data_IF_901764861181
#
_entry.id   IF_901764861181
#
_cell.length_a   1.000
_cell.length_b   1.000
_cell.length_c   1.000
_cell.angle_alpha   90.00
_cell.angle_beta   90.00
_cell.angle_gamma   90.00
#
_symmetry.space_group_name_H-M   'P 1'
#
loop_
_entity.id
_entity.type
_entity.pdbx_description
1 polymer ?
#
# COMPACT_ATOMS: atom_id res chain seq x y z
N UNK A 1 20.97 26.57 -44.85
CA UNK A 1 21.75 25.21 -44.32
C UNK A 1 22.69 24.95 -43.36
N UNK A 2 22.78 24.33 -42.30
CA UNK A 2 22.24 24.93 -40.64
C UNK A 2 24.13 24.86 -40.21
N UNK A 3 24.71 25.57 -39.28
CA UNK A 3 24.00 24.98 -37.78
C UNK A 3 24.25 25.80 -36.48
N UNK A 4 23.06 26.18 -36.19
CA UNK A 4 23.12 26.83 -34.99
C UNK A 4 23.71 25.96 -33.52
N UNK A 5 24.94 26.64 -33.07
CA UNK A 5 25.72 25.85 -32.07
C UNK A 5 25.75 26.65 -30.83
N UNK A 6 24.24 26.23 -29.77
CA UNK A 6 24.02 26.71 -28.64
C UNK A 6 25.29 26.40 -27.78
N UNK A 7 25.34 27.86 -27.03
CA UNK A 7 26.18 27.56 -25.65
C UNK A 7 25.30 28.86 -24.90
N UNK A 8 24.45 27.66 -24.08
CA UNK A 8 24.21 28.88 -22.82
C UNK A 8 24.47 27.82 -21.74
N UNK A 9 25.82 27.93 -21.22
CA UNK A 9 26.16 27.66 -19.85
C UNK A 9 25.46 28.51 -18.69
N UNK A 10 24.42 27.99 -17.80
CA UNK A 10 24.06 29.21 -16.63
C UNK A 10 23.97 28.14 -15.47
N UNK A 11 24.78 27.67 -14.76
CA UNK A 11 24.66 27.24 -13.53
C UNK A 11 23.41 27.97 -12.49
N UNK A 12 22.71 27.20 -12.44
CA UNK A 12 22.04 27.59 -11.22
C UNK A 12 22.23 26.89 -9.62
N UNK A 13 22.66 27.00 -8.52
CA UNK A 13 23.44 26.14 -7.86
C UNK A 13 21.36 26.22 -6.83
N UNK A 14 20.96 25.08 -6.12
CA UNK A 14 20.51 24.48 -5.15
C UNK A 14 19.08 25.03 -5.35
N UNK A 15 18.17 24.46 -4.85
CA UNK A 15 17.20 24.58 -3.34
C UNK A 15 16.47 23.33 -3.43
N UNK A 16 16.65 23.04 -2.54
CA UNK A 16 15.97 21.61 -1.68
C UNK A 16 14.18 22.08 -1.90
N UNK A 17 13.42 20.66 -2.86
CA UNK A 17 11.89 21.13 -3.25
C UNK A 17 11.96 19.88 -2.43
N UNK A 18 12.19 20.73 -1.22
CA UNK A 18 11.32 20.08 0.41
C UNK A 18 9.42 20.08 0.00
N UNK A 19 8.88 18.80 -0.10
CA UNK A 19 7.31 18.99 -0.45
C UNK A 19 6.87 18.79 0.78
N UNK A 20 6.79 20.27 1.38
CA UNK A 20 5.73 20.71 2.41
C UNK A 20 4.70 20.41 2.13
N UNK A 21 4.46 18.84 2.57
CA UNK A 21 2.67 18.44 2.76
C UNK A 21 1.84 19.44 3.74
N UNK A 22 1.02 20.53 2.44
CA UNK A 22 0.45 22.06 3.26
C UNK A 22 -0.42 21.15 4.00
N UNK A 23 -0.62 19.99 4.85
CA UNK A 23 -1.73 20.07 6.08
C UNK A 23 -2.59 21.11 6.21
N UNK A 24 -2.50 22.38 5.48
CA UNK A 24 -3.43 22.68 5.89
C UNK A 24 -4.99 23.59 4.86
N UNK A 25 -4.94 22.40 3.89
CA UNK A 25 -6.38 22.65 2.90
C UNK A 25 -6.74 21.25 2.68
N UNK A 26 -7.03 20.53 3.85
CA UNK A 26 -7.46 18.71 3.89
C UNK A 26 -9.33 19.44 4.00
N UNK A 27 -10.01 19.88 2.58
CA UNK A 27 -11.25 20.40 2.39
C UNK A 27 -12.25 19.50 3.35
N UNK A 28 -12.93 19.93 4.34
CA UNK A 28 -13.65 18.74 5.38
C UNK A 28 -14.51 18.58 4.32
N UNK A 29 -14.97 18.52 3.24
CA UNK A 29 -15.36 17.31 2.46
C UNK A 29 -15.02 16.03 1.68
N UNK A 30 -13.78 16.48 1.93
CA UNK A 30 -12.81 15.28 1.41
C UNK A 30 -12.84 14.17 2.51
N UNK A 31 -13.13 14.01 3.87
CA UNK A 31 -13.53 13.41 5.11
C UNK A 31 -14.55 12.91 4.80
N UNK A 32 -15.75 13.43 4.70
CA UNK A 32 -16.95 12.82 4.43
C UNK A 32 -16.84 11.53 3.15
N UNK A 33 -16.02 11.08 2.18
CA UNK A 33 -15.83 10.32 1.14
C UNK A 33 -15.43 9.06 1.90
N UNK A 34 -14.51 8.75 2.64
CA UNK A 34 -13.63 8.36 3.45
C UNK A 34 -14.37 6.80 4.08
N UNK A 35 -15.75 7.23 4.33
CA UNK A 35 -16.53 5.85 4.95
C UNK A 35 -17.21 5.04 4.25
N UNK A 36 -17.39 5.29 2.50
CA UNK A 36 -17.93 4.26 1.99
C UNK A 36 -17.16 2.94 1.72
N UNK A 37 -16.18 2.48 2.15
CA UNK A 37 -15.60 1.73 1.73
C UNK A 37 -15.52 0.65 3.16
N UNK A 38 -15.51 -0.82 3.21
CA UNK A 38 -14.64 -1.68 4.41
C UNK A 38 -13.51 -0.87 4.77
N UNK A 39 -13.06 -1.00 6.30
CA UNK A 39 -11.70 -0.77 6.38
C UNK A 39 -11.29 -2.23 7.52
N UNK A 40 -10.82 -3.16 6.63
CA UNK A 40 -10.15 -3.80 7.55
C UNK A 40 -8.87 -2.81 8.58
N UNK A 41 -9.14 -2.72 9.68
CA UNK A 41 -8.35 -2.36 11.00
C UNK A 41 -7.46 -3.64 11.08
N UNK A 42 -5.94 -3.36 11.40
CA UNK A 42 -4.78 -4.28 11.86
C UNK A 42 -4.69 -4.02 13.21
N UNK A 43 -4.39 -4.69 14.00
CA UNK A 43 -3.53 -4.31 15.55
C UNK A 43 -1.94 -4.63 15.61
N UNK A 44 -1.29 -4.25 16.23
CA UNK A 44 -0.17 -4.79 16.51
C UNK A 44 -0.12 -5.18 17.69
N UNK A 45 0.41 -5.96 18.16
CA UNK A 45 0.58 -6.12 19.54
C UNK A 45 1.70 -6.14 20.00
N UNK A 46 1.47 -5.90 21.82
CA UNK A 46 2.54 -6.13 22.17
C UNK A 46 3.94 -7.18 22.08
N UNK A 47 3.59 -8.39 21.38
CA UNK A 47 4.26 -9.01 20.77
C UNK A 47 5.39 -8.94 19.42
N UNK A 48 4.96 -7.56 19.01
CA UNK A 48 5.30 -7.06 17.06
C UNK A 48 3.98 -7.93 16.51
N UNK A 49 3.24 -8.85 16.80
CA UNK A 49 2.30 -9.56 15.77
C UNK A 49 1.08 -8.93 15.25
N UNK A 50 0.99 -8.86 14.12
CA UNK A 50 -0.48 -8.13 13.87
C UNK A 50 -1.13 -9.23 13.65
N UNK A 51 -2.62 -8.94 13.69
CA UNK A 51 -4.01 -9.23 14.17
C UNK A 51 -4.72 -8.42 13.18
N UNK A 52 -6.17 -9.38 13.31
CA UNK A 52 -7.20 -8.72 12.78
C UNK A 52 -8.51 -9.20 13.86
N UNK A 53 -8.44 -7.90 14.69
CA UNK A 53 -9.73 -7.64 15.16
C UNK A 53 -10.96 -8.54 15.45
N UNK A 54 -11.49 -9.41 16.74
CA UNK A 54 -12.12 -10.40 16.42
C UNK A 54 -12.01 -11.75 15.92
N UNK A 55 -10.70 -12.12 15.32
CA UNK A 55 -10.46 -13.00 14.33
C UNK A 55 -9.39 -13.93 15.82
N UNK A 56 -9.81 -15.15 16.62
CA UNK A 56 -8.93 -15.25 17.55
C UNK A 56 -8.34 -16.59 16.97
N UNK A 57 -6.94 -17.29 17.05
CA UNK A 57 -5.94 -17.92 16.39
C UNK A 57 -4.70 -18.06 16.38
N UNK A 58 -4.05 -18.25 15.64
CA UNK A 58 -2.36 -18.70 15.27
C UNK A 58 -2.12 -17.57 14.35
N UNK A 59 -1.13 -16.84 14.26
CA UNK A 59 -0.80 -16.14 13.28
C UNK A 59 -1.22 -16.37 11.22
N UNK A 60 -0.99 -17.58 11.28
CA UNK A 60 -1.44 -17.99 9.85
C UNK A 60 -3.29 -17.48 9.59
N UNK A 61 -4.30 -17.49 10.76
CA UNK A 61 -5.41 -17.61 10.66
C UNK A 61 -5.77 -16.09 10.85
N UNK A 62 -4.75 -15.37 11.15
CA UNK A 62 -4.79 -13.86 10.61
C UNK A 62 -4.59 -13.14 8.89
N UNK A 63 -3.30 -13.94 8.52
CA UNK A 63 -3.24 -13.85 7.29
C UNK A 63 -4.36 -14.43 6.74
N UNK A 64 -4.81 -15.37 6.60
CA UNK A 64 -5.58 -16.07 6.01
C UNK A 64 -6.90 -15.22 6.17
N UNK A 65 -7.40 -14.55 6.67
CA UNK A 65 -8.89 -13.48 7.17
C UNK A 65 -8.32 -12.70 6.63
N UNK A 66 -7.35 -11.58 6.83
CA UNK A 66 -6.47 -10.84 5.87
C UNK A 66 -6.97 -10.61 4.31
N UNK A 67 -6.55 -12.02 3.70
CA UNK A 67 -6.40 -12.19 2.56
C UNK A 67 -7.41 -12.33 1.79
N UNK A 68 -8.32 -13.10 2.69
CA UNK A 68 -9.93 -13.25 2.59
C UNK A 68 -10.87 -11.79 2.47
N UNK A 69 -10.55 -11.05 2.83
CA UNK A 69 -10.62 -9.83 3.34
C UNK A 69 -10.41 -8.98 1.35
N UNK A 70 -9.05 -9.24 1.11
CA UNK A 70 -8.70 -8.21 -0.10
C UNK A 70 -9.41 -8.96 -1.06
N UNK A 71 -9.21 -10.54 -1.35
CA UNK A 71 -9.83 -10.52 -2.38
C UNK A 71 -11.35 -10.77 -2.79
N UNK A 72 -12.37 -10.77 -1.15
CA UNK A 72 -13.76 -10.11 -1.47
C UNK A 72 -14.05 -8.66 -1.96
N UNK A 73 -12.79 -8.05 -1.50
CA UNK A 73 -13.10 -6.71 -1.76
C UNK A 73 -12.48 -5.64 -2.99
N UNK A 74 -11.30 -6.34 -3.09
CA UNK A 74 -10.72 -6.00 -4.70
C UNK A 74 -10.21 -4.52 -4.41
N UNK A 75 -10.29 -3.90 -5.78
CA UNK A 75 -9.96 -2.34 -5.79
C UNK A 75 -10.58 -1.32 -4.52
N UNK A 76 -11.74 -2.33 -3.64
CA UNK A 76 -12.15 -1.47 -2.48
C UNK A 76 -11.61 -1.56 -1.35
N UNK A 77 -10.31 -2.74 -1.47
CA UNK A 77 -9.87 -3.54 -0.25
C UNK A 77 -8.98 -2.01 0.74
N UNK A 78 -9.30 -1.42 2.03
CA UNK A 78 -8.72 -0.33 2.43
C UNK A 78 -8.34 -1.42 3.81
N UNK A 79 -7.00 -1.39 4.11
CA UNK A 79 -6.45 -1.51 5.68
C UNK A 79 -5.74 -0.18 6.31
N UNK A 80 -6.08 -0.30 7.58
CA UNK A 80 -5.80 0.70 8.56
C UNK A 80 -5.02 -0.01 9.33
N UNK A 81 -3.80 0.35 10.12
CA UNK A 81 -3.25 0.13 10.93
C UNK A 81 -3.78 0.95 12.31
N UNK A 82 -3.91 0.23 13.89
CA UNK A 82 -4.74 1.46 14.34
C UNK A 82 -3.18 1.62 15.61
N UNK A 83 -3.01 3.22 15.43
CA UNK A 83 -1.72 3.52 15.88
C UNK A 83 -1.84 4.44 17.40
N UNK A 84 -2.99 4.02 18.12
CA UNK A 84 -3.47 4.17 19.22
C UNK A 84 -2.50 3.63 20.54
N UNK A 85 -1.87 2.41 20.50
CA UNK A 85 -1.56 2.23 21.22
C UNK A 85 0.11 2.51 21.40
N UNK A 86 0.39 3.21 22.11
CA UNK A 86 1.73 4.11 22.94
C UNK A 86 2.87 3.98 21.93
N UNK A 87 2.77 5.41 21.40
CA UNK A 87 4.14 6.03 20.81
C UNK A 87 4.79 5.34 19.87
N UNK A 88 4.32 6.37 18.68
CA UNK A 88 5.24 6.04 17.04
C UNK A 88 6.58 5.01 17.41
N UNK A 89 6.26 3.66 17.37
CA UNK A 89 6.99 2.74 17.00
C UNK A 89 6.36 2.53 15.70
N UNK A 90 7.73 3.35 14.62
CA UNK A 90 8.22 3.11 13.18
C UNK A 90 8.13 1.67 13.00
N UNK A 91 8.92 1.21 13.52
CA UNK A 91 9.51 -0.80 13.40
C UNK A 91 8.29 -1.30 13.56
N UNK A 92 6.82 -0.79 14.38
CA UNK A 92 6.17 -1.43 14.44
C UNK A 92 5.26 -1.21 13.20
N UNK A 93 5.22 -0.26 12.99
CA UNK A 93 4.17 0.08 11.06
C UNK A 93 4.76 -0.77 10.63
N UNK A 94 6.23 -0.53 10.42
CA UNK A 94 7.04 -1.32 9.16
C UNK A 94 6.92 -2.53 8.98
N UNK A 95 7.04 -3.13 10.17
CA UNK A 95 6.74 -4.93 10.54
C UNK A 95 5.51 -5.39 9.94
N UNK A 96 4.35 -4.52 10.32
CA UNK A 96 2.80 -4.69 9.89
C UNK A 96 2.76 -4.11 8.55
N UNK A 97 3.29 -2.97 7.80
CA UNK A 97 3.39 -3.09 6.18
C UNK A 97 3.92 -4.31 5.74
N UNK A 98 5.46 -4.15 6.00
CA UNK A 98 6.03 -5.72 5.56
C UNK A 98 5.10 -6.86 5.33
N UNK A 99 4.49 -7.44 6.72
CA UNK A 99 3.57 -8.51 6.63
C UNK A 99 2.36 -8.83 5.39
N UNK A 100 1.80 -7.74 5.74
CA UNK A 100 0.77 -7.06 4.56
C UNK A 100 0.98 -7.41 3.46
N UNK A 101 2.11 -7.01 2.95
CA UNK A 101 2.82 -6.91 1.26
C UNK A 101 3.24 -7.96 0.92
N UNK A 102 3.60 -8.97 1.87
CA UNK A 102 4.04 -10.14 1.46
C UNK A 102 2.53 -10.81 1.02
N UNK A 103 1.45 -10.67 1.74
CA UNK A 103 0.04 -11.30 1.26
C UNK A 103 -0.59 -10.48 0.27
N UNK A 104 -0.11 -9.61 0.14
CA UNK A 104 -0.23 -8.81 -1.43
C UNK A 104 0.32 -9.63 -2.58
N UNK A 105 2.02 -9.81 -2.36
CA UNK A 105 2.26 -10.91 -3.16
C UNK A 105 1.81 -12.02 -3.23
N UNK A 106 1.40 -12.74 -2.39
CA UNK A 106 0.91 -14.28 -2.14
C UNK A 106 -0.34 -13.90 -3.17
N UNK A 107 -1.35 -12.82 -3.26
CA UNK A 107 -2.24 -12.94 -4.03
C UNK A 107 -1.86 -12.56 -5.28
N UNK A 108 -1.00 -11.54 -5.92
CA UNK A 108 -0.30 -11.04 -6.87
C UNK A 108 -0.14 -12.60 -7.88
N UNK A 109 0.72 -13.46 -7.06
CA UNK A 109 0.97 -14.67 -7.64
C UNK A 109 0.60 -15.81 -8.16
N UNK A 110 -1.07 -15.80 -7.48
CA UNK A 110 -1.88 -16.63 -7.28
C UNK A 110 -2.73 -16.04 -8.54
N UNK A 111 -2.66 -14.71 -8.64
CA UNK A 111 -3.80 -14.02 -9.94
C UNK A 111 -2.97 -14.59 -11.01
N UNK A 112 -1.38 -14.12 -11.25
CA UNK A 112 -0.84 -14.12 -12.16
C UNK A 112 -0.62 -15.97 -12.44
N UNK A 113 -0.30 -16.63 -11.85
CA UNK A 113 -0.68 -17.99 -12.20
C UNK A 113 -1.63 -18.48 -12.70
N UNK A 114 -3.15 -17.81 -12.26
CA UNK A 114 -4.13 -18.54 -12.74
C UNK A 114 -4.31 -17.76 -14.23
N UNK A 115 -4.21 -16.64 -14.70
CA UNK A 115 -5.09 -15.89 -15.72
C UNK A 115 -3.44 -15.86 -17.00
N UNK A 116 -1.97 -16.33 -16.48
CA UNK A 116 -0.92 -15.69 -17.17
C UNK A 116 0.23 -16.98 -17.10
N UNK A 117 -0.30 -18.02 -16.56
CA UNK A 117 0.53 -18.95 -16.31
C UNK A 117 1.99 -19.43 -15.77
N UNK A 118 2.80 -17.94 -15.01
CA UNK A 118 3.40 -17.56 -14.47
C UNK A 118 3.98 -17.05 -13.17
N UNK A 119 4.87 -16.44 -12.77
CA UNK A 119 4.47 -15.83 -11.29
C UNK A 119 4.27 -14.33 -11.56
N UNK A 120 4.21 -13.33 -10.92
CA UNK A 120 3.59 -12.18 -10.68
C UNK A 120 5.07 -11.26 -11.03
N UNK A 121 6.48 -11.82 -11.00
CA UNK A 121 7.65 -11.20 -11.03
C UNK A 121 7.85 -11.35 -12.49
N UNK A 122 7.66 -12.34 -13.46
CA UNK A 122 7.64 -12.57 -14.74
C UNK A 122 6.76 -12.40 -15.03
N UNK A 123 5.33 -11.58 -15.12
CA UNK A 123 4.81 -10.68 -15.62
C UNK A 123 5.04 -9.62 -16.39
N UNK A 124 4.75 -8.91 -17.72
CA UNK A 124 4.74 -7.81 -18.18
C UNK A 124 4.65 -6.46 -17.52
N UNK A 125 4.82 -5.32 -17.63
CA UNK A 125 3.91 -4.10 -17.39
C UNK A 125 2.39 -4.28 -17.35
N UNK A 126 1.85 -4.42 -18.55
CA UNK A 126 0.66 -4.37 -18.73
C UNK A 126 -0.49 -5.99 -17.88
N UNK A 127 0.46 -6.69 -17.89
CA UNK A 127 -0.22 -7.89 -16.85
C UNK A 127 -0.17 -7.59 -15.31
N UNK A 128 1.02 -6.93 -14.72
CA UNK A 128 1.11 -6.34 -13.76
C UNK A 128 0.21 -5.35 -13.17
N UNK A 129 -0.55 -4.52 -14.20
CA UNK A 129 -1.12 -3.30 -13.92
C UNK A 129 -2.55 -4.42 -14.22
N UNK A 130 -2.63 -4.60 -14.72
CA UNK A 130 -3.87 -5.49 -14.54
C UNK A 130 -4.40 -5.99 -13.29
N UNK A 131 -3.30 -7.05 -12.90
CA UNK A 131 -3.68 -7.64 -11.72
C UNK A 131 -3.18 -6.40 -10.24
N UNK A 132 -2.50 -5.60 -10.25
CA UNK A 132 -2.39 -4.42 -9.19
C UNK A 132 -3.44 -3.20 -9.29
N UNK A 133 -3.98 -3.03 -10.41
CA UNK A 133 -5.69 -2.17 -10.12
C UNK A 133 -6.46 -3.02 -9.69
N UNK A 134 -6.59 -4.25 -9.42
CA UNK A 134 -8.04 -5.32 -9.15
C UNK A 134 -8.06 -5.52 -7.69
N UNK A 135 -6.20 -5.09 -7.22
CA UNK A 135 -6.04 -5.73 -5.91
C UNK A 135 -4.67 -4.78 -5.71
N UNK A 136 -5.03 -3.07 -5.40
CA UNK A 136 -4.12 -2.06 -5.00
C UNK A 136 -3.86 -2.37 -3.39
N UNK A 137 -2.41 -1.83 -3.30
CA UNK A 137 -2.07 -1.61 -1.69
C UNK A 137 -2.56 -0.50 -1.26
N UNK A 138 -3.50 -0.39 -0.35
CA UNK A 138 -4.18 1.07 0.32
C UNK A 138 -3.84 0.69 1.78
N UNK A 139 -2.65 1.09 2.09
CA UNK A 139 -2.95 1.77 3.74
C UNK A 139 -2.82 3.22 4.16
N UNK A 140 -3.84 3.11 5.26
CA UNK A 140 -4.06 4.03 5.98
C UNK A 140 -3.26 4.46 7.62
#
# INVERSE_FOLDING_TARGET
MPKLLLFITLFIAGSAFSQRFDFKNMNKDSLQNIHRYPILRLEMTDKDEFRVPGVEGKYQAHKDSLKSYILKNKEKSNISVNKKASGYNFDKYRKCFFEVGKIYEEIWNEQASKRFNKKFEECSTEEKEEITKVYPVKFG
#
